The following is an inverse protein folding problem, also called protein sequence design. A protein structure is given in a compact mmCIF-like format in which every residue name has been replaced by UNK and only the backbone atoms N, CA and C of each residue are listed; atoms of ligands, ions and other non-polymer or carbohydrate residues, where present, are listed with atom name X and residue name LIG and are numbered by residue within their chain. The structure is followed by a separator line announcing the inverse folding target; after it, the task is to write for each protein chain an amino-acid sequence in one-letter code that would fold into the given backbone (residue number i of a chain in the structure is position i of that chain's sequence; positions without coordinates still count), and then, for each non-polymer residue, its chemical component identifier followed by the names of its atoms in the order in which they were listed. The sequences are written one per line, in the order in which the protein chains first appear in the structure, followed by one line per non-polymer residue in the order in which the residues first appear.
data_IF_283398744707
#
_entry.id   IF_283398744707
#
_cell.length_a   1.000
_cell.length_b   1.000
_cell.length_c   1.000
_cell.angle_alpha   90.00
_cell.angle_beta   90.00
_cell.angle_gamma   90.00
#
_symmetry.space_group_name_H-M   'P 1'
#
loop_
_entity.id
_entity.type
_entity.pdbx_description
1 polymer ?
#
# COMPACT_ATOMS: atom_id res chain seq x y z
N UNK A 1 -21.14 -3.27 27.17
CA UNK A 1 -21.80 -2.63 28.06
C UNK A 1 -22.56 -2.68 29.36
N UNK A 2 -23.66 -3.84 29.18
CA UNK A 2 -24.38 -4.36 30.45
C UNK A 2 -24.02 -4.50 31.47
N UNK A 3 -22.71 -5.32 31.79
CA UNK A 3 -21.66 -5.31 33.31
C UNK A 3 -21.34 -4.10 33.53
N UNK A 4 -21.10 -2.94 32.97
CA UNK A 4 -20.11 -1.53 33.46
C UNK A 4 -21.43 -1.23 34.16
N UNK A 5 -22.65 -0.83 33.34
CA UNK A 5 -23.88 -0.21 33.71
C UNK A 5 -24.20 -0.87 35.07
N UNK A 6 -24.22 -2.45 34.93
CA UNK A 6 -24.71 -3.04 36.35
C UNK A 6 -23.29 -2.56 37.87
N UNK A 7 -22.53 -2.64 37.10
CA UNK A 7 -21.80 -2.75 38.60
C UNK A 7 -21.87 -1.12 39.01
N UNK A 8 -21.83 0.06 38.00
CA UNK A 8 -22.04 1.19 38.32
C UNK A 8 -23.88 1.24 38.67
N UNK A 9 -24.44 0.86 38.75
CA UNK A 9 -26.04 0.57 39.78
C UNK A 9 -25.42 0.21 40.75
N UNK A 10 -25.00 -1.04 40.78
CA UNK A 10 -24.36 -1.57 42.38
C UNK A 10 -24.14 -0.67 43.34
N UNK A 11 -22.93 -0.03 42.92
CA UNK A 11 -22.04 1.47 43.68
C UNK A 11 -22.84 2.65 44.47
N UNK A 12 -23.69 2.79 43.10
CA UNK A 12 -24.66 3.83 43.45
C UNK A 12 -25.76 3.37 44.76
N UNK A 13 -25.99 2.18 44.33
CA UNK A 13 -26.68 1.88 45.75
C UNK A 13 -26.40 1.63 46.80
N UNK A 14 -24.81 1.33 46.86
CA UNK A 14 -24.40 1.53 48.17
C UNK A 14 -23.63 2.77 48.84
N UNK A 15 -24.27 4.10 47.77
CA UNK A 15 -24.07 4.90 48.50
C UNK A 15 -25.45 5.60 49.56
N UNK A 16 -24.57 6.56 50.49
CA UNK A 16 -25.36 7.13 51.33
C UNK A 16 -26.36 8.06 50.59
N UNK A 17 -27.46 8.75 50.76
CA UNK A 17 -28.39 9.06 50.19
C UNK A 17 -27.80 10.58 49.95
N UNK A 18 -27.24 11.26 50.78
CA UNK A 18 -26.37 12.70 50.36
C UNK A 18 -25.37 12.29 49.88
N UNK A 19 -24.51 11.23 49.21
CA UNK A 19 -23.73 11.01 48.58
C UNK A 19 -24.69 10.88 46.97
N UNK A 20 -25.42 9.88 46.82
CA UNK A 20 -26.45 9.67 45.13
C UNK A 20 -27.00 10.99 45.21
N UNK A 21 -27.17 12.09 45.96
CA UNK A 21 -27.72 13.77 45.42
C UNK A 21 -26.48 14.44 45.43
N UNK A 22 -25.41 14.05 45.62
CA UNK A 22 -23.98 15.02 45.07
C UNK A 22 -23.61 14.94 43.65
N UNK A 23 -23.69 13.06 43.46
CA UNK A 23 -23.42 12.65 42.38
C UNK A 23 -24.17 12.98 41.09
N UNK A 24 -25.71 13.52 41.88
CA UNK A 24 -26.42 13.56 40.66
C UNK A 24 -26.43 15.01 40.42
N UNK A 25 -26.02 16.00 41.45
CA UNK A 25 -25.73 17.47 40.86
C UNK A 25 -24.87 17.42 40.15
N UNK A 26 -23.61 16.74 40.48
CA UNK A 26 -22.86 16.70 39.71
C UNK A 26 -22.63 16.33 38.05
N UNK A 27 -23.63 15.20 38.05
CA UNK A 27 -23.84 15.04 36.54
C UNK A 27 -24.74 15.69 36.07
N UNK A 28 -25.64 16.09 36.43
CA UNK A 28 -26.56 16.87 35.25
C UNK A 28 -26.12 18.91 35.31
N UNK A 29 -25.46 18.99 36.31
CA UNK A 29 -24.85 20.45 36.32
C UNK A 29 -23.71 21.14 36.57
N UNK A 30 -22.94 19.67 36.49
CA UNK A 30 -21.35 19.94 36.40
C UNK A 30 -20.75 19.24 35.15
N UNK A 31 -21.33 17.92 34.77
CA UNK A 31 -20.72 17.86 33.72
C UNK A 31 -21.14 18.09 32.03
N UNK A 32 -20.25 18.54 31.48
CA UNK A 32 -21.13 18.70 29.78
C UNK A 32 -20.73 17.29 28.59
N UNK A 33 -21.52 17.28 28.15
CA UNK A 33 -21.67 16.48 27.25
C UNK A 33 -21.77 17.00 25.77
N UNK A 34 -20.45 17.45 25.42
CA UNK A 34 -20.82 17.85 23.58
C UNK A 34 -21.15 17.37 22.41
N UNK A 35 -22.37 16.96 22.00
CA UNK A 35 -23.01 16.48 20.90
C UNK A 35 -22.72 17.37 19.61
N UNK A 36 -22.05 16.72 19.13
CA UNK A 36 -21.82 17.25 17.37
C UNK A 36 -22.48 16.36 16.27
N UNK A 37 -23.61 16.94 15.70
CA UNK A 37 -24.44 16.28 14.68
C UNK A 37 -24.09 16.55 13.12
N UNK A 38 -24.16 15.58 12.27
CA UNK A 38 -23.59 15.77 11.01
C UNK A 38 -24.53 14.98 10.36
N UNK A 39 -24.73 15.56 9.00
CA UNK A 39 -25.66 15.30 8.16
C UNK A 39 -25.36 14.18 7.42
N UNK A 40 -24.12 13.42 7.28
CA UNK A 40 -24.40 11.81 6.88
C UNK A 40 -22.58 11.79 7.32
N UNK A 41 -22.92 10.10 7.12
CA UNK A 41 -21.73 9.70 7.83
C UNK A 41 -20.45 9.84 7.39
N UNK A 42 -20.05 10.29 6.52
CA UNK A 42 -18.76 10.97 6.01
C UNK A 42 -18.36 12.07 6.65
N UNK A 43 -19.18 12.81 6.77
CA UNK A 43 -18.70 13.96 7.61
C UNK A 43 -18.38 13.65 8.82
N UNK A 44 -19.36 13.07 9.64
CA UNK A 44 -18.76 12.14 10.83
C UNK A 44 -17.66 11.70 11.56
N UNK A 45 -17.17 10.90 9.92
CA UNK A 45 -16.02 10.81 10.27
C UNK A 45 -14.78 11.65 10.15
N UNK A 46 -14.64 12.76 9.14
CA UNK A 46 -13.96 13.79 9.06
C UNK A 46 -13.68 14.24 10.41
N UNK A 47 -15.03 14.66 10.90
CA UNK A 47 -15.53 15.48 11.91
C UNK A 47 -14.69 14.62 13.23
N UNK A 48 -14.83 13.33 13.71
CA UNK A 48 -13.97 11.59 14.44
C UNK A 48 -12.62 12.10 14.17
N UNK A 49 -12.31 12.28 12.92
CA UNK A 49 -10.95 12.08 12.84
C UNK A 49 -10.04 13.68 12.86
N UNK A 50 -10.85 14.88 12.77
CA UNK A 50 -10.11 16.71 13.33
C UNK A 50 -10.21 16.26 14.88
N UNK A 51 -11.36 16.02 15.24
CA UNK A 51 -11.56 15.83 17.02
C UNK A 51 -10.53 14.90 17.65
N UNK A 52 -9.88 14.07 17.21
CA UNK A 52 -9.34 12.86 17.63
C UNK A 52 -7.52 13.64 17.15
N UNK A 53 -7.54 14.43 16.09
CA UNK A 53 -6.12 14.86 15.87
C UNK A 53 -5.29 15.35 16.79
N UNK A 54 -5.92 15.53 18.05
CA UNK A 54 -4.90 16.29 19.29
C UNK A 54 -4.68 15.14 20.25
N UNK A 55 -4.77 13.86 19.36
CA UNK A 55 -4.62 12.51 19.80
C UNK A 55 -4.11 11.99 19.23
N UNK A 56 -4.09 10.60 19.39
CA UNK A 56 -3.41 9.31 18.39
C UNK A 56 -4.59 9.40 17.46
N UNK A 57 -4.97 9.90 16.23
CA UNK A 57 -5.29 10.00 14.90
C UNK A 57 -5.43 8.36 14.87
N UNK A 58 -7.05 7.85 14.91
CA UNK A 58 -7.65 6.17 14.16
C UNK A 58 -6.98 5.85 12.98
N UNK A 59 -6.46 4.84 12.89
CA UNK A 59 -6.25 4.83 11.20
C UNK A 59 -7.83 3.80 10.70
N UNK A 60 -7.51 3.94 9.11
CA UNK A 60 -8.75 3.62 8.67
C UNK A 60 -8.49 2.41 8.69
N UNK A 61 -7.94 0.97 8.93
CA UNK A 61 -8.13 -0.18 9.60
C UNK A 61 -8.76 -0.38 10.91
N UNK A 62 -8.84 0.78 11.78
CA UNK A 62 -9.55 0.62 12.96
C UNK A 62 -10.94 1.14 13.08
N UNK A 63 -11.15 1.91 12.00
CA UNK A 63 -12.83 2.16 11.66
C UNK A 63 -13.48 1.17 10.39
N UNK A 64 -12.38 0.03 9.58
CA UNK A 64 -12.95 -0.65 8.65
C UNK A 64 -13.20 -2.14 10.11
N UNK A 65 -12.18 -2.01 11.01
CA UNK A 65 -12.55 -3.01 11.79
C UNK A 65 -13.63 -2.64 12.57
N UNK A 66 -14.19 -1.32 13.25
CA UNK A 66 -15.63 -1.06 13.88
C UNK A 66 -16.87 -1.42 13.18
N UNK A 67 -16.43 -0.84 11.64
CA UNK A 67 -17.74 -1.62 10.87
C UNK A 67 -17.74 -2.68 10.87
N UNK A 68 -17.20 -3.60 9.99
CA UNK A 68 -16.90 -4.99 9.97
C UNK A 68 -17.97 -6.15 11.16
N UNK A 69 -17.12 -5.50 12.85
CA UNK A 69 -17.76 -5.94 13.59
C UNK A 69 -19.40 -5.69 13.79
N UNK A 70 -20.08 -4.50 13.72
CA UNK A 70 -20.81 -3.76 13.54
C UNK A 70 -22.16 -4.99 12.81
N UNK A 71 -21.64 -4.61 11.66
CA UNK A 71 -21.97 -5.79 10.25
C UNK A 71 -22.40 -7.35 10.81
N UNK A 72 -21.27 -7.62 11.17
CA UNK A 72 -21.21 -8.96 11.26
C UNK A 72 -21.93 -9.70 12.82
N UNK A 73 -22.47 -8.84 13.98
CA UNK A 73 -23.40 -9.25 14.75
C UNK A 73 -22.87 -9.87 15.43
N UNK A 74 -21.50 -9.97 15.97
CA UNK A 74 -20.94 -10.94 16.76
C UNK A 74 -21.69 -11.39 17.72
N UNK A 75 -21.71 -12.11 18.46
CA UNK A 75 -21.60 -12.45 20.33
C UNK A 75 -20.31 -11.60 20.80
N UNK A 76 -20.23 -12.11 21.80
CA UNK A 76 -19.42 -10.88 23.08
C UNK A 76 -17.84 -11.68 22.92
N UNK A 77 -18.09 -12.79 22.67
CA UNK A 77 -17.07 -14.14 22.62
C UNK A 77 -16.77 -13.83 21.30
N UNK A 78 -17.30 -13.77 20.43
CA UNK A 78 -16.87 -13.90 19.11
C UNK A 78 -15.91 -12.30 18.56
N UNK A 79 -16.85 -11.86 19.16
CA UNK A 79 -16.05 -10.12 18.65
C UNK A 79 -14.98 -9.90 19.40
N UNK A 80 -14.76 -10.38 20.64
CA UNK A 80 -13.12 -10.54 21.57
C UNK A 80 -12.23 -11.42 20.72
N UNK A 81 -12.59 -12.63 20.15
CA UNK A 81 -12.29 -13.39 19.85
C UNK A 81 -11.81 -13.06 18.12
N UNK A 82 -12.33 -12.12 17.72
CA UNK A 82 -11.84 -11.68 16.10
C UNK A 82 -11.21 -10.38 16.55
N UNK A 83 -11.07 -9.77 17.74
CA UNK A 83 -10.47 -8.22 17.82
C UNK A 83 -9.05 -8.94 18.34
N UNK A 84 -8.70 -9.86 18.75
CA UNK A 84 -7.39 -10.59 19.11
C UNK A 84 -6.13 -10.78 17.92
N UNK A 85 -7.64 -11.26 17.03
CA UNK A 85 -7.27 -11.82 15.31
C UNK A 85 -6.46 -10.37 14.60
N UNK A 86 -7.85 -9.77 14.75
CA UNK A 86 -7.58 -8.10 14.15
C UNK A 86 -5.93 -7.61 14.67
N UNK A 87 -6.04 -7.64 15.75
CA UNK A 87 -4.70 -7.06 16.59
C UNK A 87 -3.22 -7.80 16.49
N UNK A 88 -3.18 -9.09 16.17
CA UNK A 88 -2.40 -9.73 15.78
C UNK A 88 -1.68 -9.28 14.35
N UNK A 89 -2.79 -9.53 12.94
CA UNK A 89 -2.54 -8.88 12.29
C UNK A 89 -2.03 -7.03 11.80
N UNK A 90 -2.65 -6.53 12.93
CA UNK A 90 -1.87 -4.75 13.00
C UNK A 90 -0.73 -5.04 13.32
N UNK A 91 -0.06 -5.95 14.58
CA UNK A 91 1.21 -6.19 14.81
C UNK A 91 2.05 -6.51 14.25
N UNK A 92 1.96 -7.60 13.35
CA UNK A 92 2.25 -7.89 12.21
C UNK A 92 2.97 -7.45 11.04
N UNK A 93 2.29 -6.21 10.77
CA UNK A 93 2.28 -5.58 9.81
C UNK A 93 2.72 -3.91 9.96
N UNK A 94 1.95 -3.77 11.37
CA UNK A 94 1.86 -1.89 11.45
C UNK A 94 0.90 -1.43 10.94
N UNK A 95 0.09 -0.43 11.69
CA UNK A 95 -0.84 0.22 11.59
C UNK A 95 -1.25 1.14 9.90
N UNK A 96 0.06 1.57 9.27
CA UNK A 96 0.21 2.23 7.96
C UNK A 96 0.04 1.13 6.93
N UNK A 97 1.01 -0.15 7.15
CA UNK A 97 0.81 -1.18 6.12
C UNK A 97 -0.33 -2.22 6.15
N UNK A 98 -0.97 -1.72 7.49
CA UNK A 98 -1.85 -2.78 7.25
C UNK A 98 -3.52 -1.34 6.91
N UNK A 99 -3.72 -0.13 6.53
CA UNK A 99 -4.14 0.60 5.97
C UNK A 99 -3.74 0.63 4.22
N UNK A 100 -2.43 0.55 3.66
CA UNK A 100 -2.16 0.26 2.49
C UNK A 100 -3.15 -1.33 2.02
N UNK A 101 -2.76 -2.64 2.66
CA UNK A 101 -3.38 -3.55 3.13
C UNK A 101 -4.68 -3.15 2.18
N UNK A 102 -5.26 -3.01 3.15
CA UNK A 102 -6.91 -2.51 3.26
C UNK A 102 -7.12 -1.79 1.80
N UNK A 103 -6.42 -0.73 1.30
CA UNK A 103 -6.18 -0.18 -0.38
C UNK A 103 -5.85 -0.92 -1.22
N UNK A 104 -5.32 -1.97 -1.34
CA UNK A 104 -4.91 -2.99 -1.84
C UNK A 104 -6.05 -4.03 -2.53
N UNK A 105 -6.43 -4.44 -1.37
CA UNK A 105 -7.52 -4.78 -1.55
C UNK A 105 -8.94 -4.66 -2.26
N UNK A 106 -9.02 -3.08 -1.83
CA UNK A 106 -10.14 -2.53 -2.42
C UNK A 106 -10.13 -2.41 -3.67
N UNK A 107 -9.01 -2.50 -4.44
CA UNK A 107 -8.33 -2.23 -5.87
C UNK A 107 -8.49 -3.21 -6.68
N UNK A 108 -8.73 -4.47 -5.64
CA UNK A 108 -8.80 -5.96 -6.45
C UNK A 108 -10.07 -5.79 -6.53
N UNK A 109 -11.02 -5.36 -5.53
CA UNK A 109 -12.76 -5.52 -6.05
C UNK A 109 -13.18 -4.68 -6.97
N UNK A 110 -12.77 -2.69 -6.56
CA UNK A 110 -13.32 -1.95 -7.29
C UNK A 110 -12.64 -1.67 -8.10
N UNK A 111 -12.90 -1.56 -9.36
CA UNK A 111 -12.14 -1.41 -10.21
C UNK A 111 -12.12 0.17 -10.85
N UNK A 112 -12.75 1.03 -10.42
CA UNK A 112 -12.89 2.63 -10.35
C UNK A 112 -12.20 2.69 -9.14
N UNK A 113 -12.02 2.60 -8.01
CA UNK A 113 -10.81 3.16 -6.87
C UNK A 113 -11.28 4.16 -6.18
N UNK A 114 -12.61 4.96 -7.00
CA UNK A 114 -12.60 6.18 -6.83
C UNK A 114 -13.02 6.61 -5.15
N UNK A 115 -12.59 7.84 -4.98
CA UNK A 115 -13.67 8.24 -3.44
C UNK A 115 -12.44 7.55 -2.35
N UNK A 116 -13.57 7.51 -0.97
CA UNK A 116 -12.78 7.09 -0.30
C UNK A 116 -12.60 5.89 0.51
N UNK A 117 -11.39 5.56 1.16
CA UNK A 117 -11.27 4.14 1.09
C UNK A 117 -12.21 3.24 1.96
N UNK A 118 -12.60 4.01 3.63
CA UNK A 118 -13.55 3.14 3.98
C UNK A 118 -15.00 2.91 3.28
N UNK A 119 -15.48 4.12 3.13
CA UNK A 119 -16.91 3.96 2.38
C UNK A 119 -16.94 3.36 1.48
N UNK A 120 -16.00 3.53 -0.02
CA UNK A 120 -14.89 2.62 -1.13
C UNK A 120 -15.38 0.87 -0.73
N UNK A 121 -14.68 0.60 0.13
CA UNK A 121 -14.17 -0.70 1.15
C UNK A 121 -15.56 -1.47 1.80
N UNK A 122 -16.69 -0.36 2.09
CA UNK A 122 -17.62 -1.08 2.31
C UNK A 122 -18.84 -1.19 1.54
N UNK A 123 -18.61 -0.58 0.32
CA UNK A 123 -19.32 -0.30 -0.80
C UNK A 123 -19.24 -1.61 -1.49
N UNK A 124 -17.58 -1.75 -2.23
CA UNK A 124 -17.45 -2.56 -3.19
C UNK A 124 -16.72 -3.70 -2.68
N UNK A 125 -16.47 -4.01 -1.55
CA UNK A 125 -15.87 -5.49 -0.95
C UNK A 125 -16.84 -5.95 -0.14
N UNK A 126 -16.80 -5.45 0.87
CA UNK A 126 -17.79 -6.54 1.30
C UNK A 126 -19.33 -7.23 1.48
N UNK A 127 -19.80 -6.36 0.48
CA UNK A 127 -21.37 -7.00 -0.46
C UNK A 127 -20.83 -8.13 -1.01
N UNK A 128 -19.81 -8.73 -1.43
CA UNK A 128 -19.11 -9.71 -2.42
C UNK A 128 -18.83 -10.97 -1.44
N UNK A 129 -18.34 -10.88 -0.56
CA UNK A 129 -17.78 -11.39 0.44
C UNK A 129 -18.64 -11.79 1.73
N UNK A 130 -19.26 -10.62 2.17
CA UNK A 130 -19.75 -10.46 3.73
C UNK A 130 -18.43 -10.00 4.65
N UNK A 131 -18.71 -9.16 5.97
CA UNK A 131 -17.89 -9.01 6.85
C UNK A 131 -17.07 -10.21 7.44
N UNK A 132 -18.07 -11.24 8.13
CA UNK A 132 -17.35 -12.40 8.48
C UNK A 132 -16.73 -13.17 7.86
N UNK A 133 -17.03 -13.52 6.28
CA UNK A 133 -15.92 -13.89 5.22
C UNK A 133 -14.80 -13.53 4.94
N UNK A 134 -15.07 -11.64 5.06
CA UNK A 134 -13.87 -11.40 4.97
C UNK A 134 -13.06 -11.38 6.34
N UNK A 135 -13.63 -11.52 7.18
CA UNK A 135 -12.34 -11.61 8.53
C UNK A 135 -11.73 -12.82 8.79
N UNK A 136 -12.55 -13.90 8.19
CA UNK A 136 -12.47 -15.46 8.47
C UNK A 136 -11.25 -15.99 7.39
N UNK A 137 -11.70 -15.49 5.83
CA UNK A 137 -11.31 -16.19 4.82
C UNK A 137 -10.34 -15.24 4.07
N UNK A 138 -10.87 -14.26 3.76
CA UNK A 138 -9.80 -13.59 3.25
C UNK A 138 -8.30 -12.53 3.56
N UNK A 139 -9.02 -11.95 4.86
CA UNK A 139 -7.86 -10.93 5.59
C UNK A 139 -6.66 -11.83 6.12
N UNK A 140 -6.79 -12.98 6.59
CA UNK A 140 -5.84 -13.69 6.79
C UNK A 140 -4.32 -13.98 5.70
N UNK A 141 -5.22 -14.58 4.61
CA UNK A 141 -4.39 -14.97 3.42
C UNK A 141 -3.51 -13.57 2.46
N UNK A 142 -4.43 -12.36 3.17
CA UNK A 142 -3.89 -11.36 2.07
C UNK A 142 -2.84 -10.74 2.98
N UNK A 143 -3.04 -10.58 4.49
CA UNK A 143 -1.95 -10.75 5.87
C UNK A 143 -0.82 -11.24 5.19
N UNK A 144 -1.03 -12.64 5.03
CA UNK A 144 0.46 -13.66 4.41
C UNK A 144 1.17 -12.94 2.82
N UNK A 145 0.28 -12.96 2.54
CA UNK A 145 0.96 -12.58 1.10
C UNK A 145 1.00 -11.10 0.72
N UNK A 146 0.94 -10.39 1.87
CA UNK A 146 1.02 -9.11 1.75
C UNK A 146 2.62 -8.62 2.42
N UNK A 147 3.00 -9.35 3.55
CA UNK A 147 4.33 -9.42 3.93
C UNK A 147 5.22 -9.96 2.88
N UNK A 148 4.71 -10.54 2.48
CA UNK A 148 5.40 -11.21 1.46
C UNK A 148 6.08 -10.20 -0.11
N UNK A 149 5.24 -9.57 -0.33
CA UNK A 149 5.10 -8.39 -1.21
C UNK A 149 6.38 -7.12 -0.22
N UNK A 150 6.05 -6.95 0.43
CA UNK A 150 6.50 -5.97 1.07
C UNK A 150 7.87 -6.27 1.72
N UNK A 151 8.06 -7.18 1.92
CA UNK A 151 9.24 -7.60 2.39
C UNK A 151 10.22 -8.43 2.08
N UNK A 152 9.87 -8.34 0.31
CA UNK A 152 10.31 -9.90 -0.76
C UNK A 152 10.94 -10.97 0.03
N UNK A 153 10.48 -11.27 1.46
CA UNK A 153 11.66 -12.47 1.57
C UNK A 153 10.74 -13.46 1.59
N UNK A 154 11.50 -14.69 0.93
CA UNK A 154 11.08 -15.74 0.18
C UNK A 154 12.41 -16.68 0.43
N UNK A 155 12.85 -17.60 1.80
CA UNK A 155 13.64 -18.24 2.43
C UNK A 155 13.95 -19.49 1.26
N UNK A 156 12.47 -20.11 0.73
CA UNK A 156 12.71 -21.54 0.38
C UNK A 156 11.66 -21.39 -0.86
N UNK A 157 12.20 -22.57 -1.81
CA UNK A 157 11.25 -22.68 -2.75
C UNK A 157 12.25 -22.52 -4.31
N UNK A 158 11.68 -23.40 -5.46
CA UNK A 158 12.21 -23.15 -6.53
C UNK A 158 12.98 -21.97 -6.97
N UNK A 159 11.67 -21.07 -6.80
CA UNK A 159 11.53 -19.90 -7.08
C UNK A 159 11.93 -18.52 -6.60
N UNK A 160 11.97 -19.03 -5.22
CA UNK A 160 12.16 -17.92 -4.83
C UNK A 160 12.79 -16.68 -4.56
N UNK A 161 14.32 -17.08 -4.67
CA UNK A 161 15.51 -16.15 -5.62
C UNK A 161 14.70 -14.82 -6.13
N UNK A 162 14.43 -15.72 -7.46
CA UNK A 162 14.24 -14.81 -8.34
C UNK A 162 12.63 -13.84 -8.36
N UNK A 163 11.54 -14.51 -7.19
CA UNK A 163 10.31 -13.82 -7.05
C UNK A 163 10.77 -12.89 -6.10
N UNK A 164 11.99 -12.80 -5.06
CA UNK A 164 12.03 -11.85 -4.27
C UNK A 164 13.27 -10.78 -4.67
N UNK A 165 13.73 -10.88 -5.91
CA UNK A 165 14.52 -9.98 -6.66
C UNK A 165 13.47 -9.33 -7.51
N UNK A 166 12.52 -9.61 -8.46
CA UNK A 166 11.63 -8.97 -8.82
C UNK A 166 10.70 -8.36 -8.01
N UNK A 167 10.59 -8.33 -7.22
CA UNK A 167 9.54 -7.68 -5.71
C UNK A 167 10.60 -6.94 -4.84
N UNK A 168 11.56 -6.73 -5.06
CA UNK A 168 12.68 -5.93 -4.17
C UNK A 168 12.87 -4.99 -5.81
N UNK A 169 13.02 -5.11 -6.72
CA UNK A 169 12.96 -4.23 -8.18
C UNK A 169 12.02 -3.40 -8.17
N UNK A 170 10.52 -3.79 -7.94
CA UNK A 170 9.22 -3.26 -7.59
C UNK A 170 8.97 -2.25 -6.37
N UNK A 171 9.70 -2.82 -5.69
CA UNK A 171 9.16 -1.89 -3.96
C UNK A 171 10.38 -0.82 -4.00
N UNK A 172 11.38 -0.77 -4.99
CA UNK A 172 11.86 0.54 -5.26
C UNK A 172 11.56 1.64 -5.91
N UNK A 173 10.49 1.19 -6.37
CA UNK A 173 9.29 2.17 -7.55
C UNK A 173 8.36 3.15 -5.95
N UNK A 174 8.66 4.43 -6.71
CA UNK A 174 7.99 5.81 -6.18
C UNK A 174 6.25 4.90 -5.75
N UNK A 175 5.35 4.32 -7.47
CA UNK A 175 3.89 4.03 -7.74
C UNK A 175 3.84 2.50 -6.75
N UNK A 176 2.75 2.63 -6.08
CA UNK A 176 2.44 1.10 -5.21
C UNK A 176 1.30 0.77 -6.03
N UNK A 177 1.00 0.92 -7.41
CA UNK A 177 0.01 0.49 -8.01
C UNK A 177 0.36 -1.39 -8.52
N UNK A 178 1.36 -1.62 -8.49
CA UNK A 178 1.87 -3.41 -9.15
C UNK A 178 1.11 -4.50 -7.21
N UNK A 179 1.31 -3.56 -6.57
CA UNK A 179 1.35 -4.67 -5.11
C UNK A 179 -0.53 -4.94 -5.12
N UNK A 180 -1.26 -4.50 -5.96
CA UNK A 180 -2.42 -5.24 -6.01
C UNK A 180 -2.73 -6.37 -7.29
N UNK A 181 -2.19 -6.71 -8.18
CA UNK A 181 -2.00 -8.16 -9.00
C UNK A 181 -0.89 -8.53 -8.59
N UNK A 182 -0.02 -8.12 -7.54
CA UNK A 182 1.25 -9.41 -6.97
C UNK A 182 0.04 -10.08 -5.09
N UNK A 183 0.02 -9.05 -5.10
CA UNK A 183 -1.15 -9.64 -3.84
C UNK A 183 -2.05 -10.60 -4.20
N UNK A 184 -2.82 -10.43 -5.79
CA UNK A 184 -4.04 -11.09 -6.03
C UNK A 184 -3.32 -12.36 -6.54
N UNK A 185 -2.29 -12.62 -7.24
CA UNK A 185 -1.86 -13.49 -7.70
C UNK A 185 -1.07 -14.50 -6.53
N UNK A 186 -0.36 -14.00 -5.53
CA UNK A 186 -0.09 -14.81 -4.45
C UNK A 186 -1.24 -15.63 -3.64
N UNK A 187 -2.09 -14.74 -3.39
CA UNK A 187 -3.68 -15.18 -2.87
C UNK A 187 -4.23 -16.10 -4.02
N UNK A 188 -4.08 -16.23 -4.80
CA UNK A 188 -5.28 -16.88 -5.99
C UNK A 188 -4.05 -18.26 -6.01
N UNK A 189 -2.85 -18.30 -6.72
CA UNK A 189 -2.63 -19.23 -6.62
C UNK A 189 -0.57 -19.28 -5.94
N UNK A 190 -0.29 -18.45 -5.60
CA UNK A 190 0.69 -18.91 -4.90
C UNK A 190 1.93 -18.66 -5.37
N UNK A 191 2.91 -18.77 -4.11
CA UNK A 191 4.51 -18.79 -4.72
C UNK A 191 5.04 -19.56 -5.17
N UNK A 192 4.70 -21.12 -5.15
CA UNK A 192 5.31 -22.44 -5.96
C UNK A 192 4.43 -22.18 -6.95
N UNK A 193 3.32 -21.98 -7.42
CA UNK A 193 3.28 -21.62 -9.06
C UNK A 193 3.68 -21.41 -9.82
N UNK A 194 3.74 -22.38 -11.11
CA UNK A 194 4.74 -22.76 -11.88
C UNK A 194 4.87 -21.43 -12.83
N UNK A 195 3.74 -20.99 -12.57
CA UNK A 195 3.75 -19.42 -13.78
C UNK A 195 4.23 -18.17 -13.06
N UNK A 196 4.68 -18.41 -11.63
CA UNK A 196 5.19 -17.61 -10.78
C UNK A 196 5.82 -16.52 -11.00
N UNK A 197 7.22 -17.57 -11.73
CA UNK A 197 8.43 -16.74 -12.19
C UNK A 197 8.18 -15.82 -13.63
N UNK A 198 7.50 -16.11 -14.72
CA UNK A 198 6.69 -15.60 -15.71
C UNK A 198 6.26 -14.41 -15.23
N UNK A 199 5.15 -14.22 -14.57
CA UNK A 199 4.05 -13.32 -13.78
C UNK A 199 4.76 -12.66 -12.88
N UNK A 200 5.91 -12.59 -12.14
CA UNK A 200 6.46 -12.04 -11.50
C UNK A 200 7.81 -11.24 -12.10
N UNK A 201 8.22 -11.64 -13.42
CA UNK A 201 9.21 -10.76 -14.10
C UNK A 201 8.80 -9.68 -15.21
N UNK A 202 7.06 -10.38 -15.92
CA UNK A 202 6.28 -9.43 -16.71
C UNK A 202 5.75 -8.27 -15.79
N UNK A 203 5.33 -8.53 -14.71
CA UNK A 203 4.92 -7.80 -13.96
C UNK A 203 5.76 -6.97 -13.52
N UNK A 204 6.85 -6.94 -12.70
CA UNK A 204 7.99 -5.94 -12.85
C UNK A 204 8.69 -5.06 -14.30
N UNK A 205 8.95 -5.41 -15.45
CA UNK A 205 9.37 -4.95 -16.39
C UNK A 205 7.56 -3.69 -16.90
N UNK A 206 6.64 -4.69 -16.70
CA UNK A 206 5.51 -3.37 -17.16
C UNK A 206 5.96 -2.21 -15.97
N UNK A 207 6.07 -2.70 -14.35
CA UNK A 207 5.91 -1.96 -13.55
C UNK A 207 6.84 -0.75 -14.16
N UNK A 208 8.21 -1.15 -14.64
CA UNK A 208 8.84 0.04 -14.69
C UNK A 208 8.85 0.90 -16.45
N UNK A 209 8.16 0.15 -16.77
CA UNK A 209 7.45 0.79 -18.42
C UNK A 209 6.15 1.86 -17.93
N UNK A 210 5.46 1.38 -17.42
CA UNK A 210 4.42 2.52 -16.78
C UNK A 210 4.98 3.62 -15.53
N UNK A 211 6.16 3.20 -14.88
CA UNK A 211 6.89 4.34 -14.60
C UNK A 211 7.32 5.35 -14.95
N UNK A 212 8.30 5.11 -16.63
CA UNK A 212 8.61 6.01 -17.40
C UNK A 212 7.71 6.45 -18.44
N UNK A 213 6.55 5.81 -18.85
CA UNK A 213 5.61 6.54 -19.54
C UNK A 213 4.53 6.81 -19.33
N UNK A 214 3.92 6.51 -18.45
CA UNK A 214 2.17 6.51 -18.00
C UNK A 214 2.65 7.49 -16.76
N UNK A 215 2.56 9.01 -16.87
CA UNK A 215 2.60 10.01 -15.75
C UNK A 215 0.94 10.05 -15.00
N UNK A 216 0.18 9.97 -15.79
CA UNK A 216 -0.91 9.90 -15.32
C UNK A 216 -1.92 8.76 -14.47
N UNK A 217 -2.16 9.05 -13.45
CA UNK A 217 -2.73 8.05 -12.21
C UNK A 217 -3.33 7.07 -12.84
N UNK A 218 -4.39 7.90 -13.37
CA UNK A 218 -5.91 6.70 -13.73
C UNK A 218 -5.26 5.78 -14.41
N UNK A 219 -4.52 6.41 -15.70
CA UNK A 219 -3.64 5.21 -16.94
C UNK A 219 -3.21 4.20 -16.10
N UNK A 220 -2.47 4.62 -15.24
CA UNK A 220 -1.66 3.22 -14.46
C UNK A 220 -2.46 2.70 -13.90
N UNK A 221 -3.26 3.22 -12.95
CA UNK A 221 -4.51 1.54 -12.19
C UNK A 221 -5.38 1.36 -13.58
N UNK A 222 -5.84 2.25 -14.57
CA UNK A 222 -6.15 0.94 -15.60
C UNK A 222 -5.50 -0.08 -16.04
N UNK A 223 -4.01 0.18 -16.22
CA UNK A 223 -3.09 -0.54 -16.70
C UNK A 223 -3.09 -2.01 -15.77
N UNK A 224 -2.96 -1.41 -14.32
CA UNK A 224 -2.75 -2.84 -13.64
C UNK A 224 -4.19 -3.37 -13.19
N UNK A 225 -5.35 -2.75 -13.66
CA UNK A 225 -6.69 -3.07 -13.06
C UNK A 225 -6.81 -4.43 -14.38
N UNK A 226 -6.38 -4.35 -15.98
CA UNK A 226 -6.68 -4.98 -17.03
C UNK A 226 -5.47 -6.48 -16.22
N UNK A 227 -4.24 -6.33 -15.62
CA UNK A 227 -3.37 -7.56 -15.20
C UNK A 227 -4.80 -8.26 -13.99
N UNK A 228 -4.78 -7.39 -13.06
CA UNK A 228 -5.77 -8.07 -12.06
C UNK A 228 -7.09 -9.20 -12.17
N UNK A 229 -7.70 -8.36 -13.74
CA UNK A 229 -8.80 -9.18 -14.21
C UNK A 229 -8.76 -10.09 -14.83
N UNK A 230 -7.20 -10.42 -15.54
CA UNK A 230 -6.72 -11.72 -16.10
C UNK A 230 -6.07 -12.71 -14.96
N UNK A 231 -5.74 -12.54 -14.23
CA UNK A 231 -4.55 -13.37 -12.94
C UNK A 231 -5.32 -14.99 -13.42
N UNK A 232 -6.80 -14.89 -13.15
CA UNK A 232 -7.58 -16.56 -12.97
C UNK A 232 -7.73 -16.98 -14.51
N UNK A 233 -6.87 -16.25 -15.31
CA UNK A 233 -7.43 -16.68 -16.53
C UNK A 233 -5.62 -17.05 -17.40
N UNK A 234 -5.26 -18.24 -17.41
CA UNK A 234 -3.49 -17.83 -18.11
C UNK A 234 -3.66 -17.60 -19.66
N UNK A 235 -4.66 -18.13 -20.76
CA UNK A 235 -4.79 -17.96 -21.96
C UNK A 235 -4.98 -16.52 -21.78
N UNK A 236 -5.49 -15.38 -21.29
CA UNK A 236 -5.51 -14.38 -21.52
C UNK A 236 -4.48 -13.32 -20.97
N UNK A 237 -4.15 -14.08 -19.86
CA UNK A 237 -3.20 -13.15 -19.51
C UNK A 237 -1.81 -13.44 -19.86
N UNK A 238 -1.41 -14.69 -21.12
CA UNK A 238 0.24 -15.12 -21.27
C UNK A 238 -0.21 -14.92 -22.93
N UNK A 239 -1.51 -14.41 -23.02
CA UNK A 239 -2.04 -14.81 -24.92
C UNK A 239 -1.43 -13.50 -25.65
N UNK A 240 -1.77 -13.38 -27.09
CA UNK A 240 -1.62 -12.39 -27.99
C UNK A 240 -2.23 -10.93 -27.28
N UNK A 241 -3.23 -10.85 -26.79
CA UNK A 241 -3.81 -9.62 -25.72
C UNK A 241 -3.14 -9.76 -24.60
N UNK A 242 -2.42 -10.32 -24.15
CA UNK A 242 -1.88 -9.71 -22.92
C UNK A 242 -1.70 -8.71 -22.44
N UNK A 243 -2.13 -8.08 -20.82
CA UNK A 243 -2.22 -7.32 -20.18
C UNK A 243 -0.70 -6.60 -19.74
N UNK A 244 0.49 -7.41 -19.61
CA UNK A 244 1.70 -7.30 -19.76
C UNK A 244 2.24 -6.68 -21.18
N UNK A 245 1.57 -6.77 -22.46
CA UNK A 245 2.53 -6.40 -23.25
C UNK A 245 2.73 -5.03 -23.44
N UNK A 246 3.66 -5.19 -24.08
CA UNK A 246 4.39 -3.42 -24.16
C UNK A 246 3.98 -3.03 -25.52
N UNK A 247 3.50 -1.98 -25.96
CA UNK A 247 3.13 -1.62 -27.54
C UNK A 247 4.64 -1.21 -27.67
N UNK A 248 4.33 -0.82 -29.24
CA UNK A 248 6.28 -0.08 -29.70
C UNK A 248 5.86 0.90 -29.62
N UNK A 249 4.99 1.98 -29.57
CA UNK A 249 4.64 3.23 -28.91
C UNK A 249 5.22 3.29 -27.39
N UNK A 250 4.81 2.80 -26.61
CA UNK A 250 5.16 2.63 -25.50
C UNK A 250 6.94 1.87 -24.85
N UNK A 251 7.36 1.29 -25.88
CA UNK A 251 8.38 0.62 -25.77
C UNK A 251 9.91 1.94 -26.32
N UNK A 252 9.55 2.60 -27.42
CA UNK A 252 9.96 3.75 -28.08
C UNK A 252 10.22 5.01 -27.02
N UNK A 253 8.75 5.73 -26.24
CA UNK A 253 8.72 5.88 -25.60
C UNK A 253 9.66 6.12 -23.94
N UNK A 254 9.57 4.79 -23.72
CA UNK A 254 10.38 4.14 -22.42
C UNK A 254 11.71 4.46 -23.06
N UNK A 255 12.78 3.97 -23.99
CA UNK A 255 13.61 4.09 -24.51
C UNK A 255 13.92 5.57 -24.92
N UNK A 256 13.60 6.65 -25.39
CA UNK A 256 13.67 7.92 -25.23
C UNK A 256 13.60 8.52 -24.04
N UNK A 257 13.15 7.67 -23.02
CA UNK A 257 12.85 8.46 -21.52
C UNK A 257 14.47 8.11 -20.85
N UNK A 258 14.50 7.10 -21.26
CA UNK A 258 15.90 6.74 -20.50
C UNK A 258 17.19 7.48 -21.12
N UNK A 259 16.85 7.85 -22.29
CA UNK A 259 18.04 8.27 -22.65
C UNK A 259 18.02 10.12 -22.34
N UNK A 260 16.70 10.92 -21.76
CA UNK A 260 16.52 11.98 -21.29
C UNK A 260 16.79 11.84 -19.55
N UNK A 261 16.65 12.94 -19.01
CA UNK A 261 16.58 13.53 -17.66
C UNK A 261 15.58 12.82 -16.39
N UNK A 262 16.14 12.41 -15.30
CA UNK A 262 15.19 11.89 -14.21
C UNK A 262 15.50 13.03 -13.40
N UNK A 263 13.87 13.48 -13.31
CA UNK A 263 13.51 14.82 -12.32
C UNK A 263 14.06 14.13 -10.83
N UNK A 264 13.60 13.36 -10.70
CA UNK A 264 13.14 12.73 -8.75
C UNK A 264 14.33 11.67 -8.24
N UNK A 265 14.77 11.93 -7.77
CA UNK A 265 15.76 11.20 -6.98
C UNK A 265 15.25 9.54 -6.94
N UNK A 266 13.46 9.55 -6.56
CA UNK A 266 13.05 7.94 -6.71
C UNK A 266 13.17 7.25 -7.71
N UNK A 267 13.03 7.88 -8.95
CA UNK A 267 13.57 7.37 -10.41
C UNK A 267 14.76 7.03 -11.12
N UNK A 268 15.52 7.73 -10.12
CA UNK A 268 17.05 7.96 -10.72
C UNK A 268 17.37 6.47 -10.02
N UNK A 269 16.66 6.68 -8.68
CA UNK A 269 17.34 5.10 -7.44
C UNK A 269 16.79 3.89 -8.36
N UNK A 270 15.44 4.05 -8.37
CA UNK A 270 14.49 2.89 -8.89
C UNK A 270 15.68 2.54 -10.11
N UNK A 271 15.70 3.06 -11.19
CA UNK A 271 16.62 2.88 -12.17
C UNK A 271 17.40 2.27 -12.26
N UNK A 272 18.97 2.96 -11.19
CA UNK A 272 20.01 2.49 -11.19
C UNK A 272 20.03 1.14 -10.38
N UNK A 273 19.51 1.13 -9.73
CA UNK A 273 19.46 -0.44 -8.65
C UNK A 273 18.65 -1.74 -9.76
N UNK A 274 18.15 -1.07 -10.28
CA UNK A 274 17.37 -2.20 -11.48
C UNK A 274 18.53 -2.19 -12.43
N UNK A 275 19.18 -1.38 -13.32
CA UNK A 275 20.45 -1.61 -14.11
C UNK A 275 21.52 -2.33 -13.12
N UNK A 276 21.88 -2.11 -11.84
CA UNK A 276 22.64 -3.03 -11.20
C UNK A 276 22.60 -4.57 -11.41
N UNK A 277 21.14 -4.31 -11.01
CA UNK A 277 20.65 -6.25 -11.32
C UNK A 277 20.82 -6.74 -12.61
N UNK A 278 20.79 -6.07 -13.68
CA UNK A 278 20.57 -6.68 -15.03
C UNK A 278 22.23 -6.28 -15.68
N UNK A 279 22.93 -6.16 -14.82
CA UNK A 279 24.79 -6.25 -15.86
C UNK A 279 25.46 -7.48 -15.73
N UNK A 280 25.93 -7.62 -16.24
CA UNK A 280 26.96 -8.76 -15.75
C UNK A 280 27.98 -9.07 -14.62
N UNK A 281 27.55 -10.08 -13.53
CA UNK A 281 28.11 -9.85 -12.22
C UNK A 281 26.86 -8.93 -11.78
N UNK A 282 25.89 -8.34 -12.13
CA UNK A 282 25.08 -7.63 -11.27
C UNK A 282 24.33 -8.89 -10.50
N UNK A 283 23.31 -7.96 -9.36
CA UNK A 283 22.57 -8.61 -8.40
C UNK A 283 21.80 -7.68 -7.93
N UNK A 284 20.65 -8.11 -7.20
CA UNK A 284 19.46 -7.38 -6.76
C UNK A 284 19.63 -6.66 -5.51
N UNK A 285 20.15 -5.78 -5.40
CA UNK A 285 19.90 -4.79 -4.08
C UNK A 285 18.62 -4.57 -3.57
N UNK A 286 18.58 -4.46 -2.43
CA UNK A 286 17.15 -4.63 -2.18
C UNK A 286 16.92 -2.78 -1.61
N UNK A 287 16.02 -1.71 -1.76
CA UNK A 287 15.25 -1.03 -1.72
C UNK A 287 15.61 -0.45 -0.19
N UNK A 288 15.63 -1.40 0.88
CA UNK A 288 16.20 -1.33 2.49
C UNK A 288 17.59 -0.74 2.80
N UNK A 289 18.05 -1.37 1.82
CA UNK A 289 19.87 -1.04 1.91
C UNK A 289 20.05 0.38 1.87
N UNK A 290 21.36 0.75 2.16
CA UNK A 290 21.79 2.07 2.60
C UNK A 290 22.14 2.17 1.08
N UNK A 291 22.49 1.93 -0.11
CA UNK A 291 22.63 2.47 -1.91
C UNK A 291 22.09 3.53 -2.02
N UNK A 292 22.66 4.56 -1.61
CA UNK A 292 22.23 5.54 -2.73
C UNK A 292 23.01 5.84 -3.99
N UNK A 293 22.29 6.56 -4.59
CA UNK A 293 22.96 7.03 -5.90
C UNK A 293 23.51 8.38 -6.11
N UNK A 294 24.74 7.91 -6.82
CA UNK A 294 25.98 9.04 -5.92
C UNK A 294 25.95 9.87 -7.99
N UNK A 295 26.14 11.33 -7.94
CA UNK A 295 26.41 12.16 -9.14
C UNK A 295 27.88 11.80 -9.65
N UNK A 296 28.18 10.99 -11.28
CA UNK A 296 29.61 11.05 -11.95
C UNK A 296 30.07 12.62 -11.73
N UNK A 297 29.48 13.59 -12.67
CA UNK A 297 29.47 14.89 -13.26
C UNK A 297 28.74 15.48 -12.08
N UNK A 298 29.60 16.02 -10.90
CA UNK A 298 28.69 16.63 -9.66
C UNK A 298 27.24 17.95 -10.28
N UNK A 299 26.60 18.12 -9.35
CA UNK A 299 25.65 19.05 -10.11
C UNK A 299 26.22 20.22 -9.63
N UNK A 300 26.70 20.68 -8.88
CA UNK A 300 27.57 21.77 -8.44
C UNK A 300 29.50 21.69 -8.35
N UNK A 301 29.63 22.47 -9.95
CA UNK A 301 30.87 22.08 -10.45
C UNK A 301 31.77 23.44 -9.77
N UNK A 302 32.69 23.36 -9.33
CA UNK A 302 33.75 24.20 -8.98
C UNK A 302 34.63 24.85 -10.29
N UNK A 303 34.89 26.13 -10.05
CA UNK A 303 35.36 26.75 -11.40
C UNK A 303 36.62 26.44 -11.82
N UNK A 304 37.43 26.04 -11.06
CA UNK A 304 38.75 25.07 -11.59
C UNK A 304 38.55 23.60 -11.53
N UNK A 305 37.43 22.83 -11.26
CA UNK A 305 37.30 21.92 -11.81
C UNK A 305 37.40 21.31 -13.13
N UNK A 306 38.19 19.75 -13.26
CA UNK A 306 38.34 19.09 -14.05
C UNK A 306 37.66 19.27 -15.53
N UNK A 307 35.79 19.15 -15.01
CA UNK A 307 34.79 19.35 -15.56
C UNK A 307 34.19 20.29 -16.38
N UNK A 308 35.22 21.29 -15.88
CA UNK A 308 34.78 23.00 -17.01
C UNK A 308 35.62 22.65 -18.17
N UNK A 309 36.68 22.08 -17.99
CA UNK A 309 37.45 21.72 -19.28
C UNK A 309 36.84 20.70 -20.53
N UNK A 310 36.47 19.54 -19.70
CA UNK A 310 36.03 18.43 -20.25
C UNK A 310 34.81 18.20 -20.96
N UNK A 311 33.20 19.42 -20.22
CA UNK A 311 32.29 19.85 -21.04
C UNK A 311 32.15 21.10 -20.66
N UNK A 312 32.70 22.17 -21.35
CA UNK A 312 32.68 23.80 -21.08
C UNK A 312 31.45 24.30 -21.51
N UNK A 313 30.33 23.55 -22.41
CA UNK A 313 29.43 23.97 -22.26
C UNK A 313 28.00 23.92 -21.18
N UNK A 314 27.49 24.80 -20.77
CA UNK A 314 27.09 24.76 -19.29
C UNK A 314 25.62 24.01 -19.61
N UNK A 315 25.16 24.14 -21.01
CA UNK A 315 23.71 23.77 -21.34
C UNK A 315 24.10 21.87 -21.60
N UNK A 316 25.21 21.51 -22.23
CA UNK A 316 25.35 20.62 -21.93
C UNK A 316 25.35 19.61 -20.69
N UNK A 317 26.44 20.10 -20.22
CA UNK A 317 26.64 19.65 -18.44
C UNK A 317 25.21 19.92 -17.91
N UNK A 318 24.35 20.86 -17.72
CA UNK A 318 22.83 20.71 -17.52
C UNK A 318 22.22 19.66 -18.01
N UNK A 319 22.27 19.24 -19.23
CA UNK A 319 21.47 18.14 -20.06
C UNK A 319 22.02 16.74 -19.28
N UNK A 320 23.11 16.61 -19.20
CA UNK A 320 24.04 15.01 -18.76
C UNK A 320 23.57 14.86 -17.32
N UNK A 321 23.78 16.16 -16.19
CA UNK A 321 23.84 15.94 -15.06
C UNK A 321 22.77 14.63 -14.61
N UNK A 322 21.14 14.93 -14.79
CA UNK A 322 20.62 13.93 -14.71
C UNK A 322 20.07 12.43 -15.70
N UNK A 323 21.08 12.16 -15.96
CA UNK A 323 20.92 10.67 -17.25
C UNK A 323 21.05 9.57 -16.24
N UNK A 324 20.97 8.43 -16.90
CA UNK A 324 21.33 7.30 -16.32
C UNK A 324 22.81 6.94 -16.60
N UNK A 325 23.07 7.12 -17.76
CA UNK A 325 24.82 6.97 -17.73
C UNK A 325 25.81 7.95 -16.35
N UNK A 326 25.19 8.94 -16.15
CA UNK A 326 26.04 9.68 -14.70
C UNK A 326 25.72 9.25 -13.49
N UNK A 327 24.99 8.16 -13.15
CA UNK A 327 24.72 7.81 -11.81
C UNK A 327 25.91 6.55 -11.83
N UNK A 328 26.00 6.18 -10.36
CA UNK A 328 27.19 5.12 -9.69
C UNK A 328 26.36 4.63 -8.70
#
# INVERSE_FOLDING_TARGET
MVQNARTLLKRVKALSDADRNALADVTMNRCALVRVVVNDKDQGFKVFRVLNTRGKEPGAHDIIKTELFQRSKFTTEEASFYSERWAEHEAALGGSAFDDLLRQIRSIYDKSSKGELITGFLKNVIPKITARGFLDDVLPRYVAAYKIITTANLDTGPHAKLISDKLNQMRALDQTSWRAPALKFLVEHGVEHESAPEFFTKLERLSYIIMLVLTDRDQRTKRFNKVNENIGNSRTLYGRGSPFNITKDESRRAFDRMLGRFATFGQRRSMALRLNAALDGGFTIAPQSDATVEHVLPRNISEDSHWMITWPDPAKRREQCDTLGNFV
#
